data_IF_375194702305
#
_entry.id   IF_375194702305
#
_cell.length_a   1.000
_cell.length_b   1.000
_cell.length_c   1.000
_cell.angle_alpha   90.00
_cell.angle_beta   90.00
_cell.angle_gamma   90.00
#
_symmetry.space_group_name_H-M   'P 1'
#
loop_
_entity.id
_entity.type
_entity.pdbx_description
1 polymer ?
#
# COMPACT_ATOMS: atom_id res chain seq x y z
N UNK A 1 34.21 36.23 -21.82
CA UNK A 1 34.49 35.32 -21.02
C UNK A 1 34.18 35.05 -19.58
N UNK A 2 33.12 34.30 -19.28
CA UNK A 2 33.19 33.52 -18.26
C UNK A 2 31.79 32.71 -17.60
N UNK A 3 31.99 31.57 -18.47
CA UNK A 3 31.15 30.17 -17.68
C UNK A 3 31.64 30.44 -15.86
N UNK A 4 31.13 29.76 -15.20
CA UNK A 4 29.53 28.77 -14.98
C UNK A 4 29.08 28.71 -13.70
N UNK A 5 28.05 28.78 -13.00
CA UNK A 5 27.32 26.93 -13.34
C UNK A 5 25.98 26.89 -12.62
N UNK A 6 25.38 26.29 -13.34
CA UNK A 6 24.34 25.19 -12.71
C UNK A 6 24.19 24.36 -11.95
N UNK A 7 23.94 24.75 -10.90
CA UNK A 7 23.90 23.23 -9.84
C UNK A 7 23.57 22.20 -10.31
N UNK A 8 23.78 20.86 -9.56
CA UNK A 8 23.49 19.49 -10.13
C UNK A 8 22.03 19.53 -10.28
N UNK A 9 20.98 19.28 -11.28
CA UNK A 9 19.53 18.70 -11.34
C UNK A 9 19.67 17.55 -10.51
N UNK A 10 18.74 17.84 -9.36
CA UNK A 10 18.24 16.59 -8.52
C UNK A 10 17.18 16.13 -9.75
N UNK A 11 18.22 14.73 -9.94
CA UNK A 11 17.33 13.70 -10.71
C UNK A 11 16.24 13.25 -9.77
N UNK A 12 14.62 13.71 -9.56
CA UNK A 12 13.93 13.25 -8.57
C UNK A 12 13.02 11.99 -8.89
N UNK A 13 13.34 11.84 -9.72
CA UNK A 13 13.01 9.95 -10.45
C UNK A 13 12.95 9.27 -11.78
N UNK A 14 14.04 7.75 -11.43
CA UNK A 14 14.33 7.29 -13.12
C UNK A 14 13.54 5.60 -12.63
N UNK A 15 12.79 5.18 -13.42
CA UNK A 15 12.78 3.69 -13.73
C UNK A 15 12.92 3.51 -14.94
N UNK A 16 13.59 2.33 -15.06
CA UNK A 16 13.98 1.56 -16.43
C UNK A 16 12.60 1.13 -17.18
N UNK A 17 11.48 1.37 -17.05
CA UNK A 17 10.49 0.78 -17.84
C UNK A 17 10.02 -0.51 -18.27
N UNK A 18 10.86 -0.97 -17.79
CA UNK A 18 11.00 -2.74 -18.30
C UNK A 18 9.72 -3.23 -17.70
N UNK A 19 8.17 -2.79 -17.52
CA UNK A 19 7.16 -3.42 -17.49
C UNK A 19 7.25 -3.81 -15.97
N UNK A 20 8.61 -4.63 -15.56
CA UNK A 20 8.26 -5.34 -13.99
C UNK A 20 8.34 -4.26 -13.08
N UNK A 21 6.79 -5.08 -12.11
CA UNK A 21 6.76 -4.38 -10.84
C UNK A 21 7.53 -4.00 -9.95
N UNK A 22 7.87 -5.41 -9.82
CA UNK A 22 9.19 -5.60 -8.52
C UNK A 22 10.40 -4.64 -8.93
N UNK A 23 10.92 -4.28 -10.23
CA UNK A 23 11.82 -3.53 -10.21
C UNK A 23 11.43 -2.36 -10.11
N UNK A 24 10.60 -1.65 -10.74
CA UNK A 24 10.34 -0.49 -10.66
C UNK A 24 9.78 -0.21 -9.09
N UNK A 25 9.23 -0.72 -7.88
CA UNK A 25 9.27 -0.81 -6.82
C UNK A 25 10.70 -0.63 -6.45
N UNK A 26 11.65 -0.97 -6.49
CA UNK A 26 13.19 -1.17 -6.18
C UNK A 26 13.57 -0.14 -6.91
N UNK A 27 13.39 0.70 -7.69
CA UNK A 27 14.07 2.00 -8.26
C UNK A 27 13.50 2.81 -7.37
N UNK A 28 12.24 2.86 -7.11
CA UNK A 28 11.40 3.93 -6.52
C UNK A 28 11.65 4.16 -5.30
N UNK A 29 11.11 2.57 -4.61
CA UNK A 29 10.72 2.76 -2.84
C UNK A 29 12.54 2.68 -2.20
N UNK A 30 13.89 1.64 -3.03
CA UNK A 30 14.79 1.67 -2.85
C UNK A 30 15.28 -0.03 -2.59
N UNK A 31 15.76 -0.77 -3.24
CA UNK A 31 15.70 -1.98 -2.94
C UNK A 31 15.49 -2.90 -1.50
N UNK A 32 16.47 -2.31 -0.63
CA UNK A 32 16.13 -2.66 0.59
C UNK A 32 14.94 -2.93 0.90
N UNK A 33 13.87 -1.59 1.15
CA UNK A 33 12.76 -1.99 1.12
C UNK A 33 11.72 -2.71 0.59
N UNK A 34 11.93 -2.56 -0.35
CA UNK A 34 11.65 -3.84 -1.68
C UNK A 34 11.64 -5.61 -1.34
N UNK A 35 12.50 -5.62 -0.77
CA UNK A 35 13.33 -6.94 -0.62
C UNK A 35 12.40 -7.31 0.56
N UNK A 36 11.87 -6.77 1.40
CA UNK A 36 11.33 -6.92 3.07
C UNK A 36 9.95 -6.69 2.54
N UNK A 37 9.32 -6.77 1.54
CA UNK A 37 7.96 -6.88 1.34
C UNK A 37 7.30 -8.29 1.05
N UNK A 38 6.09 -8.78 1.69
CA UNK A 38 5.08 -9.80 1.18
C UNK A 38 4.59 -9.72 -0.36
N UNK A 39 4.68 -10.93 -1.15
CA UNK A 39 4.42 -10.95 -2.36
C UNK A 39 2.96 -11.17 -2.17
N UNK A 40 1.55 -10.34 -2.77
CA UNK A 40 0.09 -11.00 -3.38
C UNK A 40 0.23 -11.60 -4.37
N UNK A 41 -0.72 -12.47 -4.35
CA UNK A 41 -1.26 -13.26 -5.91
C UNK A 41 -2.79 -13.67 -4.97
N UNK A 42 -3.55 -12.98 -5.16
CA UNK A 42 -4.73 -14.05 -4.89
C UNK A 42 -6.21 -13.68 -5.51
N UNK A 43 -6.91 -14.80 -5.46
CA UNK A 43 -8.39 -14.36 -6.67
C UNK A 43 -9.45 -14.71 -5.65
N UNK A 44 -10.77 -13.68 -5.59
CA UNK A 44 -11.73 -14.45 -5.02
C UNK A 44 -13.02 -13.55 -5.36
N UNK A 45 -14.13 -14.00 -5.27
CA UNK A 45 -15.57 -13.27 -5.67
C UNK A 45 -15.46 -12.59 -6.71
N UNK A 46 -14.88 -12.84 -8.25
CA UNK A 46 -14.79 -12.30 -9.01
C UNK A 46 -13.63 -10.62 -9.05
N UNK A 47 -12.72 -10.79 -7.83
CA UNK A 47 -11.64 -9.91 -7.54
C UNK A 47 -10.31 -10.24 -7.82
N UNK A 48 -9.63 -10.04 -8.54
CA UNK A 48 -7.86 -10.27 -8.43
C UNK A 48 -7.20 -9.36 -7.88
N UNK A 49 -6.25 -9.72 -6.50
CA UNK A 49 -5.19 -8.77 -6.08
C UNK A 49 -3.99 -9.58 -6.05
N UNK A 50 -3.37 -8.35 -6.82
CA UNK A 50 -1.40 -8.83 -7.00
C UNK A 50 -1.23 -7.53 -6.55
N UNK A 51 0.37 -7.77 -6.07
CA UNK A 51 1.66 -6.80 -5.68
C UNK A 51 2.22 -7.15 -4.70
N UNK A 52 2.51 -6.29 -3.76
CA UNK A 52 3.17 -6.30 -2.74
C UNK A 52 2.44 -5.61 -1.68
N UNK A 53 3.07 -6.32 -0.21
CA UNK A 53 2.42 -5.53 0.75
C UNK A 53 3.38 -5.55 2.14
N UNK A 54 3.77 -4.41 3.23
CA UNK A 54 4.58 -4.90 4.35
C UNK A 54 4.49 -5.60 5.07
N UNK A 55 5.59 -6.24 5.68
CA UNK A 55 5.20 -7.07 6.66
C UNK A 55 4.79 -6.17 7.87
N UNK A 56 4.07 -6.59 8.79
CA UNK A 56 3.00 -5.98 10.05
C UNK A 56 4.22 -4.56 10.93
N UNK A 57 5.57 -5.29 10.72
CA UNK A 57 6.81 -4.75 11.93
C UNK A 57 6.96 -3.25 10.97
N UNK A 58 6.63 -3.46 9.62
CA UNK A 58 7.49 -2.28 8.75
C UNK A 58 6.00 -1.25 8.28
N UNK A 59 6.21 0.00 8.76
CA UNK A 59 4.92 0.79 8.96
C UNK A 59 5.87 2.12 8.76
N UNK A 60 4.86 3.26 8.38
CA UNK A 60 4.70 4.43 8.21
C UNK A 60 4.31 6.01 8.83
N UNK A 61 4.25 6.68 9.23
CA UNK A 61 3.47 7.51 10.07
C UNK A 61 2.61 8.49 8.68
N UNK A 62 2.82 8.08 7.34
CA UNK A 62 1.86 8.45 6.49
C UNK A 62 1.19 7.44 5.39
N UNK A 63 0.40 8.03 4.61
CA UNK A 63 0.05 6.81 3.90
C UNK A 63 0.61 6.63 2.20
N UNK A 64 1.74 7.55 2.56
CA UNK A 64 2.54 7.93 1.01
C UNK A 64 2.86 6.83 0.30
N UNK A 65 2.78 5.65 1.08
CA UNK A 65 3.43 4.49 0.48
C UNK A 65 2.21 3.46 0.12
N UNK A 66 0.93 4.24 -0.17
CA UNK A 66 -0.20 3.03 -0.57
C UNK A 66 -0.33 3.35 -1.87
N UNK A 67 0.24 3.11 -2.36
CA UNK A 67 -0.25 3.13 -4.10
C UNK A 67 -1.16 2.01 -4.71
N UNK A 68 -2.21 2.45 -5.15
CA UNK A 68 -3.95 1.11 -5.77
C UNK A 68 -3.76 1.58 -6.82
N UNK A 69 -4.38 0.58 -7.51
CA UNK A 69 -4.44 0.77 -8.75
C UNK A 69 -5.86 -0.14 -9.07
N UNK A 70 -6.72 0.03 -9.99
CA UNK A 70 -7.98 -0.65 -10.57
C UNK A 70 -7.97 -0.98 -11.72
N UNK A 71 -7.91 -2.10 -12.43
CA UNK A 71 -8.03 -2.34 -13.90
C UNK A 71 -7.02 -1.01 -14.58
N UNK A 72 -5.93 -1.49 -14.38
CA UNK A 72 -4.77 -0.37 -14.45
C UNK A 72 -4.62 1.16 -14.16
N UNK A 73 -5.34 1.71 -13.72
CA UNK A 73 -5.57 3.22 -13.05
C UNK A 73 -5.27 3.24 -11.52
N UNK A 74 -4.82 4.08 -11.63
CA UNK A 74 -4.02 4.71 -9.80
C UNK A 74 -5.32 5.33 -9.39
N UNK A 75 -5.59 4.85 -8.34
CA UNK A 75 -7.42 5.24 -7.60
C UNK A 75 -6.61 5.97 -6.34
N UNK A 76 -7.42 6.35 -5.63
CA UNK A 76 -8.27 6.78 -4.43
C UNK A 76 -8.92 6.26 -3.98
N UNK A 77 -9.32 5.08 -2.77
CA UNK A 77 -10.88 4.99 -2.26
C UNK A 77 -10.96 4.52 -1.23
N UNK A 78 -11.56 5.24 -0.51
CA UNK A 78 -11.51 4.89 1.27
C UNK A 78 -11.96 3.60 1.19
N UNK A 79 -12.83 2.86 0.55
CA UNK A 79 -12.62 1.15 0.75
C UNK A 79 -12.10 0.33 0.68
N UNK A 80 -10.74 0.67 -0.25
CA UNK A 80 -9.56 -0.22 -0.70
C UNK A 80 -8.41 0.02 0.79
N UNK A 81 -8.66 1.47 0.95
CA UNK A 81 -7.96 2.26 2.77
C UNK A 81 -8.27 1.21 3.51
N UNK A 82 -9.43 1.63 3.60
CA UNK A 82 -10.17 0.69 4.87
C UNK A 82 -10.03 -0.59 4.92
N UNK A 83 -10.16 -1.54 3.76
CA UNK A 83 -9.43 -3.11 3.68
C UNK A 83 -8.18 -3.37 4.04
N UNK A 84 -7.23 -1.90 3.96
CA UNK A 84 -5.57 -2.39 4.01
C UNK A 84 -5.68 -2.05 5.88
N UNK A 85 -6.18 -1.13 6.31
CA UNK A 85 -6.61 -1.18 7.98
C UNK A 85 -7.14 -2.04 8.54
N UNK A 86 -8.25 -2.33 7.83
CA UNK A 86 -8.60 -3.80 8.53
C UNK A 86 -7.91 -5.29 8.22
N UNK A 87 -7.00 -5.13 7.39
CA UNK A 87 -6.33 -6.57 7.45
C UNK A 87 -5.17 -6.73 8.14
N UNK A 88 -5.01 -4.93 8.47
CA UNK A 88 -3.21 -4.74 9.19
C UNK A 88 -3.64 -4.75 11.34
N UNK A 89 -5.23 -4.35 11.00
CA UNK A 89 -5.63 -3.73 12.43
C UNK A 89 -5.43 -4.86 13.68
N UNK A 90 -4.48 -5.86 13.35
CA UNK A 90 -4.15 -6.71 15.01
C UNK A 90 -3.03 -6.36 14.81
N UNK A 91 -2.16 -5.68 14.39
CA UNK A 91 -1.02 -5.75 14.12
C UNK A 91 -0.33 -4.77 14.00
N UNK A 92 -1.05 -3.61 13.96
CA UNK A 92 -0.04 -2.34 12.94
C UNK A 92 -0.66 -1.40 14.61
N UNK A 93 0.26 -0.33 14.86
CA UNK A 93 0.34 0.09 15.95
C UNK A 93 -0.75 1.51 15.49
N UNK A 94 -1.82 2.22 16.11
CA UNK A 94 -2.34 3.29 16.21
C UNK A 94 -1.31 4.47 15.35
N UNK A 95 -2.38 5.15 14.37
CA UNK A 95 -1.16 6.53 13.55
C UNK A 95 -0.30 5.84 12.65
N UNK A 96 -0.22 4.16 12.49
CA UNK A 96 0.80 3.79 11.60
C UNK A 96 0.53 3.05 10.39
N UNK A 97 0.86 2.92 9.39
CA UNK A 97 0.28 2.79 7.95
C UNK A 97 1.48 1.88 7.55
N UNK A 98 0.46 0.36 6.42
CA UNK A 98 1.49 -0.45 6.15
C UNK A 98 1.62 0.22 4.79
N UNK A 99 3.00 -0.33 4.37
CA UNK A 99 3.04 -0.09 2.74
C UNK A 99 2.00 -0.91 1.81
N UNK A 100 1.77 -0.55 0.58
CA UNK A 100 0.94 -1.35 -0.01
C UNK A 100 1.25 -0.61 -1.42
N UNK A 101 1.62 -1.48 -2.16
CA UNK A 101 1.17 -1.70 -4.01
C UNK A 101 0.74 -2.60 -4.55
N UNK A 102 -0.36 -2.07 -4.60
CA UNK A 102 -1.42 -3.57 -5.23
C UNK A 102 -2.62 -2.98 -6.21
N UNK A 103 -2.38 -4.20 -6.65
CA UNK A 103 -3.48 -3.84 -8.53
C UNK A 103 -4.56 -4.93 -8.12
N UNK A 104 -5.86 -4.52 -7.91
CA UNK A 104 -6.81 -4.60 -8.42
C UNK A 104 -7.58 -4.96 -9.46
N UNK A 105 -7.78 -5.92 -10.00
CA UNK A 105 -8.19 -6.43 -11.33
C UNK A 105 -10.14 -6.94 -10.78
N UNK A 106 -11.12 -6.44 -11.84
CA UNK A 106 -12.58 -6.48 -11.16
C UNK A 106 -13.23 -6.01 -13.27
N UNK A 107 -14.48 -6.57 -13.10
CA UNK A 107 -15.15 -6.39 -14.33
C UNK A 107 -15.49 -5.03 -14.48
N UNK A 108 -14.55 -4.58 -15.12
CA UNK A 108 -14.85 -2.83 -15.25
C UNK A 108 -16.12 -2.72 -15.59
N UNK A 109 -17.48 -3.37 -15.75
CA UNK A 109 -18.89 -2.51 -15.71
C UNK A 109 -18.97 -2.33 -14.45
N UNK A 110 -19.04 -2.98 -13.17
CA UNK A 110 -18.45 -2.66 -11.99
C UNK A 110 -18.03 -1.89 -11.23
N UNK A 111 -17.00 -1.38 -11.86
CA UNK A 111 -16.41 0.04 -11.47
C UNK A 111 -16.85 1.33 -12.13
N UNK A 112 -17.27 2.22 -11.52
CA UNK A 112 -17.15 3.57 -11.85
C UNK A 112 -16.20 4.60 -11.34
N UNK A 113 -15.65 5.00 -12.85
CA UNK A 113 -13.97 5.91 -12.69
C UNK A 113 -14.29 7.15 -12.58
N UNK A 114 -16.13 7.57 -12.90
CA UNK A 114 -15.88 9.09 -13.53
C UNK A 114 -16.94 9.97 -12.37
N UNK A 115 -16.44 9.49 -10.90
CA UNK A 115 -16.55 10.63 -9.57
C UNK A 115 -16.58 11.70 -9.33
N UNK A 116 -15.50 11.93 -9.98
CA UNK A 116 -15.26 13.33 -9.63
C UNK A 116 -13.97 13.81 -10.69
N UNK A 117 -14.10 14.72 -11.03
CA UNK A 117 -13.51 15.74 -12.35
C UNK A 117 -11.94 15.86 -12.04
N UNK A 118 -11.57 15.83 -11.13
CA UNK A 118 -9.67 16.08 -10.54
C UNK A 118 -9.60 15.19 -9.99
N UNK A 119 -9.30 13.73 -10.82
CA UNK A 119 -8.53 12.63 -10.63
C UNK A 119 -8.74 11.17 -9.94
N UNK A 120 -8.88 9.94 -10.20
CA UNK A 120 -8.70 8.54 -9.45
C UNK A 120 -9.61 8.50 -8.58
N UNK A 121 -10.89 9.08 -8.26
CA UNK A 121 -11.63 8.39 -7.03
C UNK A 121 -12.06 7.33 -8.45
N UNK A 122 -12.79 6.38 -7.41
CA UNK A 122 -13.15 4.93 -7.80
C UNK A 122 -14.34 4.61 -7.21
N UNK A 123 -15.34 4.15 -7.23
CA UNK A 123 -16.70 3.69 -6.58
C UNK A 123 -16.82 2.06 -7.51
N UNK A 124 -16.84 1.03 -6.53
CA UNK A 124 -17.37 0.08 -6.99
C UNK A 124 -18.95 -0.17 -6.98
N UNK A 125 -19.24 -0.80 -7.72
CA UNK A 125 -20.79 -1.58 -7.66
C UNK A 125 -21.11 -2.66 -6.29
N UNK A 126 -20.64 -3.18 -5.73
CA UNK A 126 -20.30 -3.87 -4.56
C UNK A 126 -18.50 -3.63 -3.98
N UNK A 127 -19.03 -2.52 -3.49
CA UNK A 127 -17.65 -2.61 -2.28
C UNK A 127 -17.54 -3.72 -1.26
N UNK A 128 -18.32 -4.59 -0.84
CA UNK A 128 -18.48 -5.19 -0.01
C UNK A 128 -17.23 -6.26 -0.41
N UNK A 129 -17.61 -7.12 -1.53
CA UNK A 129 -17.01 -8.17 -2.24
C UNK A 129 -15.43 -7.54 -2.57
N UNK A 130 -15.15 -6.27 -2.95
CA UNK A 130 -14.03 -5.98 -2.92
C UNK A 130 -13.26 -5.68 -1.61
N UNK A 131 -13.84 -5.30 -0.68
CA UNK A 131 -13.09 -5.10 0.77
C UNK A 131 -12.69 -6.38 1.30
N UNK A 132 -14.03 -7.32 1.22
CA UNK A 132 -13.64 -8.69 1.97
C UNK A 132 -12.46 -9.48 1.06
N UNK A 133 -12.45 -9.59 -0.37
CA UNK A 133 -10.95 -10.11 -1.14
C UNK A 133 -9.76 -9.18 -0.18
N UNK A 134 -10.11 -7.79 -0.62
CA UNK A 134 -8.57 -7.40 -0.38
C UNK A 134 -7.91 -7.99 1.30
N UNK A 135 -8.78 -7.71 2.71
CA UNK A 135 -8.78 -8.33 3.53
C UNK A 135 -8.51 -9.47 3.61
N UNK A 136 -8.91 -10.81 2.77
CA UNK A 136 -8.48 -11.76 2.75
C UNK A 136 -7.09 -12.20 1.67
N UNK A 137 -6.76 -11.48 1.04
CA UNK A 137 -5.74 -11.24 0.10
C UNK A 137 -4.62 -10.97 1.06
N UNK A 138 -4.23 -9.95 1.69
CA UNK A 138 -3.50 -9.04 2.74
C UNK A 138 -2.89 -9.93 3.91
N UNK A 139 -4.35 -10.92 4.65
CA UNK A 139 -4.23 -11.31 5.48
C UNK A 139 -3.29 -12.51 5.32
N UNK A 140 -3.90 -13.37 3.99
CA UNK A 140 -3.17 -14.36 3.88
C UNK A 140 -1.15 -14.56 3.06
N UNK A 141 -1.24 -13.01 2.43
CA UNK A 141 0.10 -12.78 2.40
C UNK A 141 1.12 -12.53 3.60
N UNK A 142 0.53 -11.82 4.77
CA UNK A 142 1.25 -11.93 6.18
C UNK A 142 1.08 -13.14 6.74
N UNK A 143 0.26 -14.08 6.69
CA UNK A 143 -0.11 -15.28 7.34
C UNK A 143 1.46 -16.42 7.09
N UNK A 144 1.21 -16.32 5.49
CA UNK A 144 2.43 -16.73 4.88
C UNK A 144 3.60 -16.59 5.18
N UNK A 145 3.94 -15.76 5.53
CA UNK A 145 5.51 -15.00 5.60
C UNK A 145 6.02 -15.50 7.10
N UNK A 146 4.78 -15.78 7.89
CA UNK A 146 4.89 -15.84 9.69
C UNK A 146 5.16 -14.60 10.49
N UNK A 147 5.64 -13.48 9.67
CA UNK A 147 5.93 -12.40 10.12
C UNK A 147 5.09 -11.38 10.95
N UNK A 148 4.03 -11.99 12.11
CA UNK A 148 3.21 -11.45 12.67
C UNK A 148 3.40 -11.35 14.34
N UNK A 149 3.87 -9.87 14.57
CA UNK A 149 3.98 -9.21 16.21
C UNK A 149 3.68 -10.08 16.57
N UNK A 150 3.42 -10.70 17.97
CA UNK A 150 3.08 -10.61 19.44
C UNK A 150 2.56 -10.03 19.97
N UNK A 151 0.94 -9.71 20.59
CA UNK A 151 0.17 -8.80 21.20
C UNK A 151 1.33 -7.82 22.00
N UNK A 152 2.14 -8.00 22.59
CA UNK A 152 2.76 -7.71 23.79
C UNK A 152 3.49 -6.24 23.23
N UNK A 153 4.18 -6.96 21.64
CA UNK A 153 5.14 -6.24 21.26
C UNK A 153 4.25 -4.91 20.43
N UNK A 154 3.06 -5.08 20.49
CA UNK A 154 1.72 -3.90 19.52
C UNK A 154 1.63 -3.27 20.92
N UNK A 155 1.22 -3.78 21.93
CA UNK A 155 0.79 -2.93 22.68
C UNK A 155 2.19 -1.73 23.18
N UNK A 156 3.02 -2.39 23.71
CA UNK A 156 3.86 -1.41 23.70
C UNK A 156 4.49 -0.69 23.00
N UNK A 157 4.32 -0.82 21.32
CA UNK A 157 4.67 0.42 20.53
C UNK A 157 3.26 0.94 20.56
N UNK A 158 2.05 1.02 20.99
CA UNK A 158 1.00 1.71 20.59
C UNK A 158 1.41 2.86 22.31
N UNK A 159 1.55 2.21 23.18
CA UNK A 159 2.32 2.98 24.61
C UNK A 159 3.09 3.64 24.21
N UNK A 160 4.12 3.35 23.76
CA UNK A 160 5.48 4.75 23.09
C UNK A 160 4.86 5.02 22.45
N UNK A 161 4.14 5.19 21.32
CA UNK A 161 3.78 6.17 20.33
C UNK A 161 2.67 7.20 20.98
N UNK A 162 2.06 6.93 22.21
CA UNK A 162 0.98 7.85 23.05
C UNK A 162 2.41 8.55 24.09
N UNK A 163 2.92 8.27 24.65
CA UNK A 163 4.01 8.81 25.24
C UNK A 163 4.53 9.98 24.53
N UNK A 164 5.18 9.93 23.47
CA UNK A 164 5.90 10.81 22.71
C UNK A 164 4.91 11.98 21.95
N UNK A 165 3.49 11.66 22.44
CA UNK A 165 2.92 12.68 22.27
C UNK A 165 2.07 13.86 23.18
N UNK A 166 2.73 13.84 24.56
CA UNK A 166 2.52 14.32 25.85
C UNK A 166 1.23 14.29 26.13
N UNK A 167 0.34 13.01 26.04
CA UNK A 167 -0.90 13.10 26.36
C UNK A 167 -0.93 12.23 27.72
N UNK A 168 -0.18 13.03 28.49
CA UNK A 168 0.00 12.23 29.85
C UNK A 168 0.13 13.61 31.11
#
# INVERSE_FOLDING_TARGET
>A
MRHAAGGPAHEALRTSGSGDFVTTLQEVWGRDLTAALLPVDHYQDGVRLTGMVSPPHVSRATRTHQWLWVNGRPVRSKTLMAAIDQAFRAWTPERRFPLAALMIWTDPAGVDVNVSPTKSEVKFRDESTVFRAMVSAIKRAVAASGMVPGAEAVHLANEAARDARGDL
#
